data_IF_035707432429
#
_entry.id   IF_035707432429
#
_cell.length_a   1.000
_cell.length_b   1.000
_cell.length_c   1.000
_cell.angle_alpha   90.00
_cell.angle_beta   90.00
_cell.angle_gamma   90.00
#
_symmetry.space_group_name_H-M   'P 1'
#
loop_
_entity.id
_entity.type
_entity.pdbx_description
1 polymer ?
#
# COMPACT_ATOMS: atom_id res chain seq x y z
N UNK A 1 -18.18 -2.39 30.38
CA UNK A 1 -17.72 -0.85 30.07
C UNK A 1 -17.74 0.35 29.26
N UNK A 2 -18.24 0.65 29.01
CA UNK A 2 -17.99 1.98 27.49
C UNK A 2 -16.60 2.17 27.65
N UNK A 3 -15.90 1.46 26.48
CA UNK A 3 -14.18 2.27 26.36
C UNK A 3 -14.31 3.69 26.55
N UNK A 4 -12.98 3.97 27.14
CA UNK A 4 -12.40 5.66 26.97
C UNK A 4 -12.77 6.09 26.40
N UNK A 5 -13.80 7.25 25.64
CA UNK A 5 -14.46 8.15 24.74
C UNK A 5 -13.23 8.41 24.25
N UNK A 6 -12.13 9.12 24.23
CA UNK A 6 -11.11 9.57 23.61
C UNK A 6 -10.50 8.45 23.43
N UNK A 7 -10.72 7.29 23.21
CA UNK A 7 -10.29 6.27 22.63
C UNK A 7 -10.57 6.18 20.99
N UNK A 8 -11.66 6.87 20.97
CA UNK A 8 -12.99 5.93 19.96
C UNK A 8 -12.29 6.23 18.49
N UNK A 9 -11.01 7.47 18.21
CA UNK A 9 -10.86 7.85 17.09
C UNK A 9 -9.68 6.73 16.55
N UNK A 10 -8.71 6.63 17.44
CA UNK A 10 -7.81 6.15 17.33
C UNK A 10 -8.24 4.04 16.93
N UNK A 11 -9.21 4.13 18.05
CA UNK A 11 -9.91 2.45 18.36
C UNK A 11 -10.10 1.82 16.69
N UNK A 12 -11.04 2.97 16.61
CA UNK A 12 -11.79 3.33 15.03
C UNK A 12 -10.66 3.15 13.63
N UNK A 13 -9.70 3.73 13.64
CA UNK A 13 -8.77 3.87 12.73
C UNK A 13 -7.84 2.73 12.95
N UNK A 14 -7.13 2.10 14.18
CA UNK A 14 -6.73 0.73 14.30
C UNK A 14 -6.76 -0.28 13.22
N UNK A 15 -7.75 -0.73 12.81
CA UNK A 15 -8.44 -1.91 11.82
C UNK A 15 -7.78 -1.58 10.46
N UNK A 16 -7.99 -0.22 9.93
CA UNK A 16 -7.68 0.03 8.54
C UNK A 16 -6.22 0.42 8.80
N UNK A 17 -5.61 0.80 9.37
CA UNK A 17 -4.18 0.86 9.32
C UNK A 17 -3.35 -0.33 9.62
N UNK A 18 -3.58 -1.18 10.45
CA UNK A 18 -3.06 -2.31 10.73
C UNK A 18 -3.21 -3.34 9.20
N UNK A 19 -4.81 -3.32 8.84
CA UNK A 19 -5.06 -3.98 7.34
C UNK A 19 -4.03 -3.27 6.53
N UNK A 20 -3.65 -2.29 5.87
CA UNK A 20 -2.71 -1.37 5.49
C UNK A 20 -1.28 -2.59 5.16
N UNK A 21 -0.80 -2.03 6.36
CA UNK A 21 0.24 -2.88 7.11
C UNK A 21 -0.03 -4.08 6.79
N UNK A 22 -0.64 -5.05 7.19
CA UNK A 22 -0.64 -6.12 7.05
C UNK A 22 -0.39 -6.81 5.25
N UNK A 23 -1.22 -5.71 4.33
CA UNK A 23 -1.40 -6.07 2.92
C UNK A 23 -0.33 -5.88 2.74
N UNK A 24 0.56 -4.81 2.85
CA UNK A 24 1.75 -4.09 2.26
C UNK A 24 3.23 -5.26 2.53
N UNK A 25 3.04 -5.76 3.77
CA UNK A 25 4.50 -6.64 4.11
C UNK A 25 3.91 -8.09 3.23
N UNK A 26 2.79 -8.38 3.12
CA UNK A 26 2.22 -9.54 2.37
C UNK A 26 2.94 -9.50 1.37
N UNK A 27 2.64 -8.49 0.03
CA UNK A 27 3.51 -7.32 -0.93
C UNK A 27 4.73 -8.18 -0.84
N UNK A 28 5.45 -6.75 -0.32
CA UNK A 28 6.85 -6.98 0.28
C UNK A 28 7.71 -8.21 0.43
N UNK A 29 6.66 -9.31 0.97
CA UNK A 29 6.87 -10.57 1.22
C UNK A 29 7.05 -11.72 -0.10
N UNK A 30 6.23 -11.05 -0.85
CA UNK A 30 6.20 -12.07 -2.22
C UNK A 30 7.13 -11.64 -2.92
N UNK A 31 7.49 -10.13 -3.13
CA UNK A 31 8.57 -9.41 -3.81
C UNK A 31 9.96 -10.33 -3.61
N UNK A 32 10.29 -10.39 -2.36
CA UNK A 32 11.35 -11.45 -1.64
C UNK A 32 11.82 -13.00 -2.28
N UNK A 33 10.85 -13.59 -2.08
CA UNK A 33 11.00 -15.09 -2.45
C UNK A 33 9.21 -15.16 -2.65
N UNK A 34 9.06 -15.77 -4.21
CA UNK A 34 9.91 -16.51 -4.88
C UNK A 34 10.34 -14.96 -6.00
N UNK A 35 11.41 -14.92 -6.72
CA UNK A 35 11.92 -13.78 -7.64
C UNK A 35 10.72 -13.46 -8.64
N UNK A 36 9.88 -12.14 -8.45
CA UNK A 36 8.45 -11.58 -8.92
C UNK A 36 8.53 -11.91 -10.77
N UNK A 37 10.11 -11.44 -11.54
CA UNK A 37 10.36 -11.65 -12.68
C UNK A 37 9.86 -12.61 -13.33
N UNK A 38 9.94 -14.21 -12.41
CA UNK A 38 10.07 -15.29 -12.83
C UNK A 38 8.46 -16.34 -12.79
N UNK A 39 7.95 -15.14 -11.52
CA UNK A 39 6.35 -15.74 -11.10
C UNK A 39 5.85 -16.84 -12.20
N UNK A 40 4.64 -17.55 -12.09
CA UNK A 40 3.55 -18.05 -13.00
C UNK A 40 2.58 -17.10 -13.06
N UNK A 41 1.99 -16.60 -14.46
CA UNK A 41 1.14 -15.76 -14.99
C UNK A 41 -0.23 -15.48 -13.81
N UNK A 42 -0.43 -16.53 -13.02
CA UNK A 42 -1.30 -16.55 -12.60
C UNK A 42 -1.09 -15.62 -10.69
N UNK A 43 0.34 -16.27 -10.56
CA UNK A 43 0.67 -15.46 -9.23
C UNK A 43 1.31 -14.40 -9.30
N UNK A 44 1.49 -13.63 -10.68
CA UNK A 44 1.86 -12.59 -11.01
C UNK A 44 0.65 -11.35 -10.96
N UNK A 45 -0.58 -11.99 -11.75
CA UNK A 45 -1.89 -11.29 -11.71
C UNK A 45 -2.57 -11.46 -10.09
N UNK A 46 -1.96 -12.16 -9.16
CA UNK A 46 -2.52 -12.19 -7.65
C UNK A 46 -1.73 -11.30 -6.77
N UNK A 47 -0.30 -11.00 -7.21
CA UNK A 47 -0.09 -9.66 -6.95
C UNK A 47 -0.36 -8.79 -7.18
N UNK A 48 -0.41 -8.25 -8.60
CA UNK A 48 -1.29 -7.45 -8.81
C UNK A 48 -2.34 -6.73 -8.53
N UNK A 49 -3.41 -7.88 -8.27
CA UNK A 49 -4.85 -7.38 -7.79
C UNK A 49 -4.10 -7.12 -6.42
N UNK A 50 -4.25 -7.64 -5.40
CA UNK A 50 -3.41 -7.54 -4.27
C UNK A 50 -2.83 -6.08 -4.04
N UNK A 51 -1.91 -5.48 -5.06
CA UNK A 51 -1.72 -4.27 -4.71
C UNK A 51 -2.24 -3.23 -5.43
N UNK A 52 -3.47 -3.69 -6.23
CA UNK A 52 -4.51 -2.64 -6.83
C UNK A 52 -6.09 -2.38 -5.37
N UNK A 53 -5.86 -3.86 -4.83
CA UNK A 53 -6.80 -3.50 -3.98
C UNK A 53 -6.52 -2.87 -2.86
N UNK A 54 -4.48 -2.71 -2.83
CA UNK A 54 -4.46 -1.91 -1.45
C UNK A 54 -4.24 -0.40 -1.79
N UNK A 55 -4.14 -0.34 -3.12
CA UNK A 55 -4.20 1.19 -3.56
C UNK A 55 -5.28 1.75 -3.55
N UNK A 56 -6.48 1.50 -4.06
CA UNK A 56 -7.96 1.69 -3.66
C UNK A 56 -8.42 1.66 -2.40
N UNK A 57 -8.25 0.90 -1.30
CA UNK A 57 -8.50 0.87 0.16
C UNK A 57 -7.56 2.34 0.51
N UNK A 58 -6.78 2.51 0.31
CA UNK A 58 -5.68 3.50 0.84
C UNK A 58 -6.38 4.86 -0.10
N UNK A 59 -6.79 5.10 -0.88
CA UNK A 59 -7.42 6.11 -1.49
C UNK A 59 -8.78 6.95 -0.87
N UNK A 60 -9.35 5.61 -1.44
CA UNK A 60 -10.71 5.86 -0.35
C UNK A 60 -10.74 6.01 1.40
N UNK A 61 -10.14 5.63 1.85
CA UNK A 61 -9.96 5.91 3.39
C UNK A 61 -9.71 7.26 3.74
N UNK A 62 -8.00 7.66 3.08
CA UNK A 62 -7.33 8.73 3.21
C UNK A 62 -8.79 10.09 2.69
N UNK A 63 -9.37 9.83 1.81
CA UNK A 63 -10.38 10.48 0.57
C UNK A 63 -11.46 10.79 1.99
N UNK A 64 -11.94 9.80 2.78
CA UNK A 64 -13.12 10.11 3.87
C UNK A 64 -12.42 10.56 5.08
N UNK A 65 -11.05 10.72 5.82
CA UNK A 65 -10.23 11.50 6.11
C UNK A 65 -10.48 13.08 6.17
N UNK A 66 -9.98 13.09 4.80
CA UNK A 66 -10.26 14.79 4.38
C UNK A 66 -11.43 15.30 4.04
N UNK A 67 -12.59 14.70 3.90
CA UNK A 67 -13.96 14.76 3.14
C UNK A 67 -14.52 15.26 4.75
N UNK A 68 -14.55 14.44 5.63
CA UNK A 68 -15.38 13.77 6.32
C UNK A 68 -14.75 14.28 8.18
N UNK A 69 -13.84 13.98 8.32
CA UNK A 69 -12.90 14.00 9.78
C UNK A 69 -11.92 14.88 10.35
N UNK A 70 -11.19 14.83 9.11
CA UNK A 70 -10.24 16.56 9.38
C UNK A 70 -10.71 17.63 9.23
N UNK A 71 -11.52 17.90 8.20
CA UNK A 71 -12.17 19.58 8.69
C UNK A 71 -13.06 19.48 10.58
N UNK A 72 -13.13 18.76 11.13
CA UNK A 72 -13.48 18.31 12.55
C UNK A 72 -13.07 18.60 13.72
N UNK A 73 -11.94 18.14 13.08
CA UNK A 73 -10.55 17.41 13.96
C UNK A 73 -9.86 18.80 14.00
N UNK A 74 -9.38 19.37 12.70
CA UNK A 74 -8.46 20.84 12.19
C UNK A 74 -9.40 21.90 13.17
N UNK A 75 -10.34 21.79 13.93
CA UNK A 75 -11.38 23.11 14.96
C UNK A 75 -10.60 23.34 16.18
N UNK A 76 -9.45 22.01 16.33
CA UNK A 76 -9.31 22.08 17.97
C UNK A 76 -7.62 21.47 17.57
N UNK A 77 -7.63 21.16 16.43
CA UNK A 77 -5.90 20.28 16.27
C UNK A 77 -5.48 20.88 14.96
N UNK A 78 -4.59 21.99 14.24
CA UNK A 78 -4.68 23.13 13.17
C UNK A 78 -3.50 21.85 12.26
N UNK A 79 -2.66 20.86 13.21
CA UNK A 79 -2.34 20.11 11.83
C UNK A 79 -3.12 19.20 10.89
N UNK A 80 -4.80 18.93 11.15
CA UNK A 80 -5.74 18.36 10.54
C UNK A 80 -6.04 19.71 9.04
N UNK A 81 -5.51 20.84 9.74
CA UNK A 81 -6.24 21.85 8.52
C UNK A 81 -5.71 21.81 7.39
N UNK A 82 -6.80 22.35 6.42
CA UNK A 82 -6.06 22.18 4.42
C UNK A 82 -4.78 23.23 4.34
N UNK A 83 -5.39 24.24 5.17
CA UNK A 83 -4.41 25.55 5.34
C UNK A 83 -3.84 25.97 6.60
N UNK A 84 -2.90 25.73 6.47
CA UNK A 84 -2.25 26.26 7.97
C UNK A 84 -0.65 26.31 7.90
N UNK A 85 0.03 27.08 8.27
CA UNK A 85 1.20 27.24 8.28
C UNK A 85 2.37 26.33 9.15
N UNK A 86 1.92 24.99 9.06
CA UNK A 86 2.35 23.61 9.56
C UNK A 86 3.40 23.01 8.73
N UNK A 87 3.69 24.04 7.50
CA UNK A 87 4.85 23.31 6.72
C UNK A 87 4.56 21.90 6.05
N UNK A 88 5.49 21.12 6.03
CA UNK A 88 5.74 19.89 5.55
C UNK A 88 4.91 18.85 5.87
N UNK A 89 4.47 19.38 7.77
CA UNK A 89 3.88 18.12 8.75
C UNK A 89 2.67 18.09 9.05
N UNK A 90 1.98 18.72 7.99
CA UNK A 90 0.56 18.52 8.36
C UNK A 90 0.38 17.43 7.43
N UNK A 91 -1.33 16.58 8.04
CA UNK A 91 -1.78 15.35 7.42
C UNK A 91 -1.94 15.54 5.99
N UNK A 92 -2.91 16.44 5.75
CA UNK A 92 -2.79 16.58 3.83
C UNK A 92 -1.96 17.11 3.25
N UNK A 93 -1.32 17.18 3.96
CA UNK A 93 0.79 17.48 3.51
C UNK A 93 0.77 16.15 3.11
N UNK A 94 0.94 15.58 4.10
CA UNK A 94 1.14 13.82 3.84
C UNK A 94 0.58 12.86 3.31
N UNK A 95 -0.53 13.27 2.72
CA UNK A 95 -1.67 12.58 1.95
C UNK A 95 -1.43 12.89 0.48
N UNK A 96 -1.28 14.32 0.77
CA UNK A 96 -0.94 14.14 -0.75
C UNK A 96 0.71 13.80 -1.24
N UNK A 97 1.40 13.51 -0.60
CA UNK A 97 2.56 12.88 -0.90
C UNK A 97 1.94 11.23 -0.73
N UNK A 98 1.60 10.97 -0.42
CA UNK A 98 1.19 9.37 -0.24
C UNK A 98 0.19 8.97 -1.53
N UNK A 99 -0.61 9.64 -2.10
CA UNK A 99 -1.66 9.93 -3.20
C UNK A 99 -0.77 9.97 -4.28
N UNK A 100 -0.06 10.95 -4.15
CA UNK A 100 0.68 10.91 -5.63
C UNK A 100 2.16 9.57 -5.58
N UNK A 101 2.31 8.84 -4.47
CA UNK A 101 3.17 7.62 -4.82
C UNK A 101 1.99 6.02 -4.93
N UNK A 102 0.40 6.26 -4.37
CA UNK A 102 -0.47 5.69 -5.05
C UNK A 102 -0.90 5.66 -6.19
N UNK A 103 -0.88 6.43 -6.95
CA UNK A 103 -1.29 7.30 -8.25
C UNK A 103 -0.10 6.17 -8.83
N UNK A 104 0.60 6.68 -8.96
CA UNK A 104 2.18 5.59 -9.91
C UNK A 104 2.03 4.55 -9.55
N UNK A 105 1.94 3.94 -8.61
CA UNK A 105 2.29 2.04 -8.26
C UNK A 105 0.88 1.72 -8.85
N UNK A 106 -0.27 2.56 -8.52
CA UNK A 106 -1.65 1.75 -9.55
C UNK A 106 -1.96 2.03 -10.91
N UNK A 107 -1.54 3.11 -11.25
CA UNK A 107 -0.91 3.40 -13.23
C UNK A 107 -0.12 2.00 -13.61
N UNK A 108 1.05 1.88 -12.99
CA UNK A 108 2.15 0.64 -13.30
C UNK A 108 1.16 -0.62 -13.41
N UNK A 109 0.94 -0.95 -11.83
CA UNK A 109 0.31 -2.27 -11.61
C UNK A 109 -1.61 -2.48 -12.77
N UNK A 110 -2.19 -1.16 -13.15
CA UNK A 110 -3.15 -1.18 -14.33
C UNK A 110 -2.57 -1.61 -15.35
N UNK A 111 -1.01 -1.22 -15.95
CA UNK A 111 -1.15 -1.09 -17.05
C UNK A 111 -0.10 -2.68 -17.06
N UNK A 112 0.63 -3.28 -16.89
CA UNK A 112 1.12 -4.38 -16.20
C UNK A 112 -0.49 -5.57 -16.08
N UNK A 113 -1.22 -5.37 -15.53
CA UNK A 113 -2.32 -6.19 -15.56
C UNK A 113 -3.10 -6.48 -16.73
N UNK A 114 -3.36 -5.34 -17.63
CA UNK A 114 -3.94 -5.32 -18.73
C UNK A 114 -2.84 -5.95 -19.88
N UNK A 115 -1.64 -5.64 -20.20
CA UNK A 115 -1.02 -5.94 -20.74
C UNK A 115 -0.41 -7.46 -21.03
N UNK A 116 -0.46 -8.09 -19.14
CA UNK A 116 -0.53 -9.93 -19.22
C UNK A 116 -1.39 -10.31 -19.76
N UNK A 117 -2.89 -9.79 -19.43
CA UNK A 117 -4.26 -10.29 -20.01
C UNK A 117 -4.64 -10.23 -21.82
N UNK A 118 -3.53 -9.01 -21.94
CA UNK A 118 -3.50 -8.89 -23.79
C UNK A 118 -2.59 -10.04 -24.55
N UNK A 119 -2.09 -9.57 -25.59
CA UNK A 119 -1.81 -10.34 -27.15
C UNK A 119 -0.21 -10.39 -26.36
N UNK A 120 -0.03 -9.65 -26.02
CA UNK A 120 1.63 -9.20 -25.28
C UNK A 120 1.75 -10.09 -24.52
N UNK A 121 0.88 -10.38 -23.49
CA UNK A 121 1.13 -11.44 -22.25
C UNK A 121 1.00 -12.99 -22.85
N UNK A 122 0.14 -12.56 -23.86
CA UNK A 122 0.18 -13.99 -24.17
C UNK A 122 0.94 -14.43 -25.61
N UNK A 123 1.88 -13.80 -26.28
CA UNK A 123 3.27 -14.00 -26.68
C UNK A 123 4.30 -14.30 -25.56
N UNK A 124 4.28 -13.61 -24.60
CA UNK A 124 5.29 -13.98 -23.83
C UNK A 124 5.41 -15.23 -23.33
N UNK A 125 3.73 -15.88 -22.90
CA UNK A 125 3.26 -17.01 -22.45
C UNK A 125 4.39 -17.89 -23.55
N UNK A 126 3.74 -17.94 -24.99
CA UNK A 126 4.26 -18.75 -26.00
C UNK A 126 5.82 -18.74 -25.96
N UNK A 127 6.72 -17.71 -25.66
CA UNK A 127 8.30 -17.62 -25.84
C UNK A 127 8.44 -18.22 -24.33
N UNK A 128 7.42 -18.64 -23.15
CA UNK A 128 8.37 -19.38 -22.49
C UNK A 128 8.33 -18.62 -21.59
N UNK A 129 7.50 -17.17 -21.10
CA UNK A 129 7.43 -16.29 -19.53
C UNK A 129 6.49 -17.00 -18.77
N UNK A 130 7.19 -17.17 -17.67
CA UNK A 130 6.82 -17.76 -16.31
C UNK A 130 6.56 -19.11 -16.09
N UNK A 131 7.60 -19.67 -17.02
CA UNK A 131 7.29 -21.34 -17.43
C UNK A 131 8.46 -21.99 -17.03
N UNK A 132 8.83 -23.29 -15.97
CA UNK A 132 10.08 -24.29 -15.83
C UNK A 132 10.49 -24.27 -17.10
N UNK A 133 11.71 -23.98 -16.91
CA UNK A 133 12.76 -24.05 -17.70
C UNK A 133 13.08 -25.70 -17.90
N UNK A 134 13.64 -26.55 -18.95
CA UNK A 134 14.15 -27.59 -18.69
C UNK A 134 15.42 -27.76 -18.08
N UNK A 135 15.72 -28.80 -17.25
CA UNK A 135 17.11 -29.24 -16.54
C UNK A 135 18.19 -29.13 -17.14
N UNK A 136 18.52 -29.56 -18.74
CA UNK A 136 19.31 -29.12 -19.53
C UNK A 136 19.31 -27.81 -20.08
N UNK A 137 18.80 -26.79 -19.69
CA UNK A 137 19.01 -25.34 -19.77
C UNK A 137 19.24 -24.56 -18.75
N UNK A 138 19.28 -25.16 -17.60
CA UNK A 138 19.47 -24.84 -16.31
C UNK A 138 21.34 -24.94 -16.34
N UNK A 139 22.07 -23.91 -16.76
CA UNK A 139 23.29 -23.92 -16.51
C UNK A 139 23.49 -22.86 -15.03
N UNK A 140 24.43 -23.60 -14.49
CA UNK A 140 25.01 -22.90 -12.89
C UNK A 140 24.20 -23.49 -11.40
N UNK A 141 25.08 -24.14 -10.53
CA UNK A 141 24.56 -24.61 -8.97
C UNK A 141 24.07 -25.03 -8.89
N UNK A 142 23.56 -26.39 -8.47
CA UNK A 142 22.98 -26.82 -7.47
C UNK A 142 22.83 -26.84 -6.30
N UNK A 143 22.08 -25.71 -5.87
CA UNK A 143 22.05 -25.43 -4.73
C UNK A 143 20.78 -26.51 -4.05
N UNK A 144 20.66 -27.08 -3.33
CA UNK A 144 19.69 -28.21 -2.72
C UNK A 144 18.65 -27.42 -1.43
N UNK A 145 17.91 -26.85 -2.44
CA UNK A 145 16.75 -26.04 -1.44
C UNK A 145 15.70 -26.44 -2.06
N UNK A 146 14.86 -27.12 -2.09
CA UNK A 146 13.32 -27.33 -2.82
C UNK A 146 12.66 -26.96 -3.33
N UNK A 147 12.19 -27.89 -4.52
CA UNK A 147 11.21 -27.65 -5.26
C UNK A 147 10.98 -25.94 -6.43
N UNK A 148 11.67 -25.36 -6.67
CA UNK A 148 11.61 -24.26 -7.69
C UNK A 148 12.36 -24.08 -8.67
N UNK A 149 11.74 -25.01 -9.73
CA UNK A 149 12.06 -24.84 -10.50
C UNK A 149 12.52 -23.96 -11.44
N UNK A 150 13.54 -23.62 -12.01
CA UNK A 150 14.24 -22.38 -12.20
C UNK A 150 13.17 -21.79 -13.60
N UNK A 151 12.31 -20.87 -13.92
CA UNK A 151 11.42 -19.97 -14.70
C UNK A 151 11.79 -19.16 -15.36
N UNK A 152 11.46 -18.81 -16.90
CA UNK A 152 11.76 -18.08 -17.57
C UNK A 152 11.59 -16.75 -17.41
N UNK A 153 12.01 -16.03 -17.41
CA UNK A 153 11.31 -14.52 -16.82
C UNK A 153 10.74 -13.57 -18.05
N UNK A 154 9.68 -12.84 -17.41
CA UNK A 154 9.06 -11.84 -17.71
C UNK A 154 9.75 -11.09 -18.76
N UNK A 155 9.22 -10.60 -19.87
CA UNK A 155 9.75 -9.49 -20.69
C UNK A 155 9.98 -8.02 -19.73
N UNK A 156 10.76 -7.32 -19.25
CA UNK A 156 11.03 -6.10 -18.72
C UNK A 156 10.29 -4.92 -19.22
N UNK A 157 9.38 -4.82 -20.81
CA UNK A 157 8.67 -4.17 -21.44
C UNK A 157 7.50 -4.55 -20.83
N UNK A 158 6.95 -5.80 -19.91
CA UNK A 158 5.64 -6.23 -19.54
C UNK A 158 5.57 -5.61 -18.20
N UNK A 159 6.44 -6.46 -17.54
CA UNK A 159 6.63 -6.39 -16.41
C UNK A 159 8.05 -6.50 -15.82
N UNK A 160 8.42 -5.27 -14.96
CA UNK A 160 9.92 -4.82 -14.61
C UNK A 160 10.05 -5.15 -13.05
N UNK A 161 10.22 -6.24 -12.19
CA UNK A 161 10.06 -6.19 -11.18
C UNK A 161 10.57 -5.30 -10.38
N UNK A 162 11.87 -4.49 -10.67
CA UNK A 162 13.05 -3.72 -9.95
C UNK A 162 11.74 -2.59 -9.60
N UNK A 163 11.58 -2.08 -10.92
CA UNK A 163 10.36 -0.78 -11.16
C UNK A 163 9.58 -0.87 -10.02
N UNK A 164 8.96 -2.29 -10.02
CA UNK A 164 7.56 -2.15 -9.05
C UNK A 164 8.11 -2.60 -7.78
N UNK A 165 9.10 -2.88 -7.35
CA UNK A 165 9.85 -2.80 -6.27
C UNK A 165 9.98 -0.88 -5.47
N UNK A 166 10.30 -0.34 -6.37
CA UNK A 166 11.28 1.04 -6.57
C UNK A 166 9.57 1.80 -5.96
N UNK A 167 8.55 1.50 -7.22
CA UNK A 167 7.15 2.16 -6.28
C UNK A 167 6.26 1.36 -4.89
N UNK A 168 6.53 0.38 -4.78
CA UNK A 168 6.33 -0.38 -3.37
C UNK A 168 7.03 0.38 -2.41
N UNK A 169 8.49 0.79 -2.13
CA UNK A 169 8.71 0.82 -1.37
C UNK A 169 8.78 2.06 -0.98
N UNK A 170 8.26 3.04 -2.66
CA UNK A 170 8.15 4.48 -2.33
C UNK A 170 6.46 4.47 -1.45
N UNK A 171 6.03 3.90 -1.83
CA UNK A 171 4.60 3.91 -0.95
C UNK A 171 5.21 3.72 0.35
N UNK A 172 5.84 2.59 0.84
CA UNK A 172 6.42 2.43 1.90
C UNK A 172 6.80 3.71 3.20
N UNK A 173 7.61 4.59 2.34
CA UNK A 173 8.20 5.76 2.98
C UNK A 173 7.47 6.83 3.23
N UNK A 174 6.74 6.69 2.53
CA UNK A 174 5.40 8.01 2.56
C UNK A 174 4.18 7.11 3.46
N UNK A 175 3.83 6.43 3.09
CA UNK A 175 2.83 5.56 4.03
C UNK A 175 3.18 5.49 5.88
N UNK A 176 3.87 4.65 5.75
CA UNK A 176 4.49 4.55 7.39
C UNK A 176 4.62 5.78 8.57
N UNK A 177 5.25 6.58 7.80
CA UNK A 177 5.39 7.98 8.85
C UNK A 177 4.18 8.66 9.07
N UNK A 178 3.30 8.92 7.61
CA UNK A 178 1.69 9.35 7.90
C UNK A 178 1.09 8.45 9.02
N UNK A 179 1.14 7.13 8.75
CA UNK A 179 0.04 6.43 9.61
C UNK A 179 0.38 6.50 11.13
N UNK A 180 1.91 6.84 11.53
CA UNK A 180 2.69 7.16 12.74
C UNK A 180 1.61 8.53 13.42
N UNK A 181 2.33 9.35 12.74
CA UNK A 181 2.23 10.48 12.70
C UNK A 181 0.35 10.92 12.83
N UNK A 182 -0.44 10.47 12.41
CA UNK A 182 -1.94 10.37 12.72
C UNK A 182 -2.33 9.36 13.64
N UNK A 183 -2.07 8.17 13.81
CA UNK A 183 -1.98 7.50 15.09
C UNK A 183 -1.64 8.43 15.71
N UNK A 184 -0.81 8.94 16.30
CA UNK A 184 -0.11 10.06 17.66
C UNK A 184 -1.10 10.72 17.89
N UNK A 185 -1.14 12.20 16.87
CA UNK A 185 -2.02 12.73 16.98
C UNK A 185 -3.79 12.63 17.47
N UNK A 186 -4.13 11.09 16.82
CA UNK A 186 -5.82 10.72 17.50
C UNK A 186 -5.26 9.80 19.09
N UNK A 187 -4.39 10.07 19.58
CA UNK A 187 -3.77 9.84 21.05
C UNK A 187 -4.78 10.51 21.94
N UNK A 188 -5.25 9.36 22.65
CA UNK A 188 -6.42 9.68 24.13
C UNK A 188 -5.65 11.00 24.68
N UNK A 189 -4.58 10.98 24.59
CA UNK A 189 -3.90 12.34 25.63
C UNK A 189 -3.85 13.68 24.92
N UNK A 190 -3.77 13.15 23.56
CA UNK A 190 -3.83 14.77 22.66
C UNK A 190 -4.99 15.19 22.26
N UNK A 191 -5.86 14.23 22.07
CA UNK A 191 -7.35 14.70 22.11
C UNK A 191 -7.92 15.40 23.22
N UNK A 192 -7.02 14.59 24.34
CA UNK A 192 -8.06 15.33 25.38
C UNK A 192 -7.03 17.22 25.90
N UNK A 193 -5.62 16.65 25.20
CA UNK A 193 -4.76 18.08 25.59
C UNK A 193 -5.12 19.06 24.64
N UNK A 194 -5.83 19.02 23.20
CA UNK A 194 -6.55 19.68 22.76
C UNK A 194 -8.24 19.95 22.83
N UNK A 195 -8.47 19.84 23.91
CA UNK A 195 -9.47 19.95 24.39
C UNK A 195 -10.77 19.62 23.91
N UNK A 196 -10.78 18.55 23.49
CA UNK A 196 -12.41 18.08 23.17
C UNK A 196 -12.98 17.56 23.72
N UNK A 197 -14.53 17.70 24.01
CA UNK A 197 -15.07 17.12 24.81
C UNK A 197 -15.46 15.34 24.39
N UNK A 198 -16.37 14.60 25.45
CA UNK A 198 -16.65 13.30 24.61
C UNK A 198 -18.04 13.13 23.54
N UNK A 199 -18.55 14.67 24.10
CA UNK A 199 -20.01 15.10 23.36
C UNK A 199 -19.53 15.04 21.85
N UNK A 200 -18.56 16.10 21.58
CA UNK A 200 -17.77 16.55 20.50
C UNK A 200 -17.32 15.10 19.57
N UNK A 201 -16.59 14.39 20.24
CA UNK A 201 -16.16 13.16 19.30
C UNK A 201 -16.93 12.07 19.16
N UNK A 202 -17.89 11.46 20.03
CA UNK A 202 -19.20 11.05 19.38
C UNK A 202 -19.85 11.36 18.28
N UNK A 203 -19.74 12.78 17.79
CA UNK A 203 -20.30 13.35 16.71
C UNK A 203 -19.15 12.99 15.36
N UNK A 204 -17.95 13.12 15.24
CA UNK A 204 -17.33 12.06 14.29
C UNK A 204 -17.53 10.98 13.36
N UNK A 205 -17.48 11.04 12.50
CA UNK A 205 -18.09 9.96 11.60
C UNK A 205 -16.66 8.91 12.21
N UNK A 206 -16.73 7.57 12.14
CA UNK A 206 -16.14 6.12 12.51
C UNK A 206 -16.21 5.48 11.54
#
# INVERSE_FOLDING_TARGET
MPGDPYSRLLAGMMPFHNRFRMIYASIQGTLRQPHPQTMPQRQLLALLRQTLDLTHHLDGHHQIEETYIFPLLARRMPQFATTGNNGDTGHIQEHARMHAALEQLQSYAEGVERALRGSQGRKAISEGAGQPVAPEEAEGDQDDDADDAKRKPWPTSLFDSEHFRILIDNLGTTLFPHLEAEETSLRPSNIKAAGFTPEELARIPM
#
